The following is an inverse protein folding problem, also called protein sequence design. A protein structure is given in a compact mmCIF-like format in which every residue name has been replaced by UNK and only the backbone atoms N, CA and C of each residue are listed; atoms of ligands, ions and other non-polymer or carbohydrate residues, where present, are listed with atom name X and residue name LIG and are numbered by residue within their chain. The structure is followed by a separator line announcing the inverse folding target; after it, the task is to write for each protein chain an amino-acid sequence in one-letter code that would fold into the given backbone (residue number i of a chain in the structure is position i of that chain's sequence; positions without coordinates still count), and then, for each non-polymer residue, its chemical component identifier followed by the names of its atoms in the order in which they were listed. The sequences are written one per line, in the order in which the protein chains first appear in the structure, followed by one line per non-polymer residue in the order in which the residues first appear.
data_IF_910320802287
#
_entry.id   IF_910320802287
#
_cell.length_a   1.000
_cell.length_b   1.000
_cell.length_c   1.000
_cell.angle_alpha   90.00
_cell.angle_beta   90.00
_cell.angle_gamma   90.00
#
_symmetry.space_group_name_H-M   'P 1'
#
loop_
_entity.id
_entity.type
_entity.pdbx_description
1 polymer ?
#
# COMPACT_ATOMS: atom_id res chain seq x y z
N UNK A 1 21.32 -14.62 1.29
CA UNK A 1 20.52 -13.05 1.56
C UNK A 1 20.07 -14.07 3.17
N UNK A 2 20.19 -13.30 4.11
CA UNK A 2 19.81 -13.11 5.68
C UNK A 2 18.60 -12.85 5.87
N UNK A 3 17.42 -13.38 5.85
CA UNK A 3 16.39 -12.86 5.63
C UNK A 3 16.05 -12.94 7.40
N UNK A 4 16.19 -12.97 8.15
CA UNK A 4 16.12 -12.63 9.56
C UNK A 4 16.80 -11.37 10.97
N UNK A 5 17.00 -10.47 10.00
CA UNK A 5 17.53 -9.25 10.34
C UNK A 5 16.64 -8.24 10.53
N UNK A 6 16.58 -7.41 11.34
CA UNK A 6 15.54 -6.02 11.73
C UNK A 6 15.37 -5.21 10.32
N UNK A 7 16.25 -5.19 9.24
CA UNK A 7 15.69 -4.85 7.65
C UNK A 7 14.75 -5.93 6.89
N UNK A 8 14.45 -7.43 7.47
CA UNK A 8 13.77 -8.07 7.07
C UNK A 8 12.30 -7.73 7.18
N UNK A 9 11.53 -7.62 8.02
CA UNK A 9 10.43 -6.76 8.02
C UNK A 9 9.65 -5.73 7.13
N UNK A 10 10.75 -5.22 6.70
CA UNK A 10 10.18 -4.21 5.51
C UNK A 10 9.86 -4.57 4.41
N UNK A 11 11.11 -5.88 4.14
CA UNK A 11 10.79 -6.50 2.70
C UNK A 11 9.99 -7.48 2.76
N UNK A 12 9.64 -7.99 3.99
CA UNK A 12 8.04 -9.09 4.22
C UNK A 12 6.94 -7.84 4.06
N UNK A 13 7.24 -7.19 4.38
CA UNK A 13 6.15 -6.33 4.24
C UNK A 13 5.71 -5.72 2.67
N UNK A 14 6.77 -5.08 2.33
CA UNK A 14 6.82 -4.77 0.68
C UNK A 14 6.38 -5.98 -0.16
N UNK A 15 6.87 -7.43 0.32
CA UNK A 15 7.04 -8.33 -0.67
C UNK A 15 5.47 -9.17 -0.33
N UNK A 16 4.33 -8.80 0.87
CA UNK A 16 3.48 -9.56 0.97
C UNK A 16 2.14 -8.67 0.59
N UNK A 17 2.28 -6.84 1.16
CA UNK A 17 1.28 -6.14 0.08
C UNK A 17 1.47 -6.16 -1.08
N UNK A 18 2.78 -5.92 -1.92
CA UNK A 18 2.82 -5.80 -3.01
C UNK A 18 1.90 -7.20 -3.93
N UNK A 19 2.20 -8.35 -3.18
CA UNK A 19 1.55 -9.48 -3.98
C UNK A 19 0.11 -9.32 -3.87
N UNK A 20 -0.29 -8.86 -2.69
CA UNK A 20 -1.86 -8.91 -2.60
C UNK A 20 -2.27 -8.22 -3.13
N UNK A 21 -2.20 -6.88 -3.66
CA UNK A 21 -2.19 -5.65 -4.10
C UNK A 21 -2.28 -6.51 -5.70
N UNK A 22 -1.05 -7.20 -6.15
CA UNK A 22 -1.23 -7.49 -7.48
C UNK A 22 -2.08 -8.28 -7.98
N UNK A 23 -2.45 -9.63 -6.91
CA UNK A 23 -3.32 -10.59 -7.36
C UNK A 23 -4.89 -9.96 -7.34
N UNK A 24 -5.01 -8.77 -6.53
CA UNK A 24 -6.01 -8.34 -6.25
C UNK A 24 -6.47 -7.21 -7.13
N UNK A 25 -5.41 -6.33 -8.28
CA UNK A 25 -5.85 -5.43 -9.11
C UNK A 25 -6.07 -6.55 -10.69
N UNK A 26 -4.93 -7.87 -10.61
CA UNK A 26 -4.89 -8.91 -11.90
C UNK A 26 -6.38 -9.09 -11.59
N UNK A 27 -6.72 -9.78 -11.04
CA UNK A 27 -8.29 -10.56 -10.82
C UNK A 27 -9.17 -9.28 -10.99
N UNK A 28 -8.87 -8.08 -10.62
CA UNK A 28 -9.81 -7.39 -10.86
C UNK A 28 -10.05 -6.68 -12.54
N UNK A 29 -9.08 -6.73 -13.01
CA UNK A 29 -8.54 -6.40 -14.59
C UNK A 29 -9.21 -7.39 -14.87
N UNK A 30 -9.14 -8.75 -15.04
CA UNK A 30 -9.41 -9.84 -15.88
C UNK A 30 -11.10 -9.98 -15.88
N UNK A 31 -11.51 -9.85 -14.99
CA UNK A 31 -13.41 -10.09 -14.53
C UNK A 31 -13.89 -8.83 -15.34
N UNK A 32 -13.04 -7.76 -15.85
CA UNK A 32 -13.91 -6.73 -16.44
C UNK A 32 -14.51 -5.67 -15.75
N UNK A 33 -12.77 -5.21 -15.61
CA UNK A 33 -12.84 -3.76 -14.69
C UNK A 33 -13.86 -2.40 -15.33
N UNK A 34 -14.19 -1.91 -14.72
CA UNK A 34 -14.95 -0.93 -15.25
C UNK A 34 -13.95 0.75 -14.64
N UNK A 35 -14.07 1.63 -15.66
CA UNK A 35 -13.56 2.62 -15.63
C UNK A 35 -14.34 3.88 -15.93
N UNK A 36 -15.81 3.78 -15.30
CA UNK A 36 -16.83 4.75 -15.09
C UNK A 36 -16.34 4.85 -13.71
N UNK A 37 -16.11 6.50 -13.35
CA UNK A 37 -16.35 6.49 -11.64
C UNK A 37 -17.44 6.54 -10.81
N UNK A 38 -17.78 5.45 -10.15
CA UNK A 38 -16.66 4.82 -9.91
C UNK A 38 -16.06 3.30 -10.35
N UNK A 39 -15.07 3.41 -11.05
CA UNK A 39 -14.65 2.52 -11.24
C UNK A 39 -13.61 1.72 -10.81
N UNK A 40 -13.74 -0.03 -10.95
CA UNK A 40 -13.14 -1.02 -10.59
C UNK A 40 -11.20 -0.89 -10.68
N UNK A 41 -11.18 -0.05 -12.18
CA UNK A 41 -10.58 -0.15 -12.68
C UNK A 41 -9.51 0.96 -11.96
N UNK A 42 -10.12 1.90 -12.14
CA UNK A 42 -8.90 3.62 -11.28
C UNK A 42 -8.16 2.73 -9.84
N UNK A 43 -9.25 1.78 -9.20
CA UNK A 43 -9.25 0.94 -7.62
C UNK A 43 -7.79 0.25 -8.35
N UNK A 44 -7.91 -0.72 -9.51
CA UNK A 44 -6.82 -1.45 -9.69
C UNK A 44 -5.14 -0.76 -9.71
N UNK A 45 -5.82 0.60 -10.72
CA UNK A 45 -4.98 1.08 -11.28
C UNK A 45 -3.64 1.95 -9.78
N UNK A 46 -4.31 2.18 -8.66
CA UNK A 46 -3.76 2.45 -7.88
C UNK A 46 -2.97 1.41 -7.39
N UNK A 47 -3.53 0.24 -6.81
CA UNK A 47 -2.91 -0.28 -6.86
C UNK A 47 -2.15 -0.97 -7.37
N UNK A 48 -1.66 -0.91 -8.94
CA UNK A 48 -0.56 -1.25 -9.17
C UNK A 48 0.12 -0.61 -9.31
N UNK A 49 0.03 0.98 -8.61
CA UNK A 49 0.81 1.79 -8.68
C UNK A 49 1.58 1.62 -7.43
N UNK A 50 0.90 1.25 -6.19
CA UNK A 50 1.64 0.40 -4.64
C UNK A 50 2.48 -0.65 -5.39
N UNK A 51 2.00 -1.64 -6.06
CA UNK A 51 2.90 -2.62 -6.41
C UNK A 51 4.87 -2.16 -7.04
N UNK A 52 4.70 -1.62 -8.36
CA UNK A 52 5.41 -0.94 -8.58
C UNK A 52 6.60 -0.18 -7.40
N UNK A 53 6.01 0.81 -6.73
CA UNK A 53 6.49 1.51 -5.58
C UNK A 53 7.35 0.50 -4.82
N UNK A 54 6.24 -0.43 -4.29
CA UNK A 54 7.42 -1.52 -3.63
C UNK A 54 8.16 -2.61 -4.31
N UNK A 55 7.74 -2.97 -5.57
CA UNK A 55 8.86 -3.75 -6.00
C UNK A 55 10.02 -2.73 -5.85
N UNK A 56 9.83 -1.14 -6.57
CA UNK A 56 11.01 -0.27 -6.87
C UNK A 56 11.91 -0.40 -5.13
N UNK A 57 11.64 -0.22 -4.09
CA UNK A 57 12.12 -0.50 -2.76
C UNK A 57 12.55 -1.72 -2.69
N UNK A 58 12.19 -2.91 -3.34
CA UNK A 58 12.65 -3.94 -2.82
C UNK A 58 14.10 -4.16 -3.91
N UNK A 59 13.67 -3.40 -4.88
CA UNK A 59 15.09 -3.77 -6.56
C UNK A 59 16.15 -2.53 -5.64
N UNK A 60 15.76 -1.44 -5.45
CA UNK A 60 16.69 -0.39 -4.15
C UNK A 60 16.53 -0.48 -2.83
N UNK A 61 17.65 -1.43 -2.33
CA UNK A 61 16.79 -1.12 -1.04
C UNK A 61 17.39 -0.04 -0.03
N UNK A 62 18.08 1.00 -0.65
CA UNK A 62 18.22 2.49 -0.29
C UNK A 62 17.08 2.74 -0.42
N UNK A 63 15.78 3.02 -1.29
CA UNK A 63 14.42 3.54 -1.07
C UNK A 63 13.09 3.04 -0.35
N UNK A 64 13.72 1.31 -0.05
CA UNK A 64 12.37 1.16 0.33
C UNK A 64 11.73 1.34 1.60
N UNK A 65 12.34 1.93 2.54
CA UNK A 65 11.53 3.05 3.72
C UNK A 65 11.09 3.73 2.93
N UNK A 66 11.18 4.97 1.96
CA UNK A 66 10.70 5.91 1.70
C UNK A 66 9.25 4.87 0.74
N UNK A 67 9.81 4.13 0.51
CA UNK A 67 8.22 3.26 -0.66
C UNK A 67 7.42 2.96 0.00
N UNK A 68 7.80 2.16 1.29
CA UNK A 68 7.26 2.33 2.50
C UNK A 68 6.06 2.92 2.94
N UNK A 69 7.13 4.33 3.70
CA UNK A 69 6.54 5.28 3.85
C UNK A 69 5.34 5.50 2.60
N UNK A 70 5.48 6.11 1.66
CA UNK A 70 4.79 6.34 0.61
C UNK A 70 3.46 6.10 0.24
N UNK A 71 3.68 4.50 0.28
CA UNK A 71 2.13 3.59 0.15
C UNK A 71 1.48 3.50 1.70
N UNK A 72 2.85 3.34 2.61
CA UNK A 72 1.47 3.59 4.22
C UNK A 72 0.20 4.94 4.00
N UNK A 73 1.44 6.11 3.49
CA UNK A 73 0.87 7.38 3.90
C UNK A 73 -0.60 7.46 3.03
N UNK A 74 -0.15 7.16 1.69
CA UNK A 74 -1.26 7.04 0.67
C UNK A 74 -2.52 6.46 0.99
N UNK A 75 -2.61 5.21 1.92
CA UNK A 75 -3.35 4.51 2.37
C UNK A 75 -4.37 4.65 3.36
N UNK A 76 -3.35 5.87 4.37
CA UNK A 76 -3.53 6.15 5.80
C UNK A 76 -4.48 7.63 5.12
N UNK A 77 -4.03 7.98 4.09
CA UNK A 77 -4.75 9.55 3.75
C UNK A 77 -6.37 8.72 3.23
N UNK A 78 -6.53 7.98 2.21
CA UNK A 78 -7.61 6.69 1.50
C UNK A 78 -8.39 6.84 3.04
N UNK A 79 -8.04 6.20 4.21
CA UNK A 79 -8.60 6.07 5.26
C UNK A 79 -9.10 7.23 5.86
N UNK A 80 -8.38 8.20 5.67
CA UNK A 80 -9.51 9.04 6.91
C UNK A 80 -10.06 9.73 5.77
N UNK A 81 -9.90 9.97 4.45
CA UNK A 81 -10.68 10.29 3.64
C UNK A 81 -12.39 9.89 3.51
N UNK A 82 -11.95 8.03 3.64
CA UNK A 82 -13.25 7.30 3.94
C UNK A 82 -13.81 7.46 5.35
N UNK A 83 -12.93 7.63 6.38
CA UNK A 83 -13.67 7.96 7.67
C UNK A 83 -14.27 9.38 8.05
N UNK A 84 -14.05 10.56 7.06
CA UNK A 84 -14.69 11.35 6.89
C UNK A 84 -15.72 11.89 6.65
N UNK A 85 -15.88 11.21 5.42
CA UNK A 85 -16.82 10.76 4.55
C UNK A 85 -17.71 9.85 4.61
N UNK A 86 -18.50 9.15 6.01
CA UNK A 86 -18.67 8.39 6.30
C UNK A 86 -20.26 7.63 5.18
N UNK A 87 -20.18 8.30 4.72
CA UNK A 87 -21.87 7.98 3.65
C UNK A 87 -21.43 7.63 1.88
N UNK A 88 -20.46 8.61 1.11
CA UNK A 88 -19.92 8.54 0.23
C UNK A 88 -18.38 9.14 0.08
N UNK A 89 -18.14 8.36 -0.30
CA UNK A 89 -16.52 8.90 -1.36
C UNK A 89 -16.67 9.70 -1.80
N UNK A 90 -17.10 11.13 -1.67
CA UNK A 90 -17.29 12.18 -3.02
C UNK A 90 -18.94 12.21 -3.52
N UNK A 91 -19.90 11.45 -2.93
CA UNK A 91 -21.26 11.58 -3.30
C UNK A 91 -21.57 10.62 -4.29
N UNK A 92 -20.60 9.65 -4.47
CA UNK A 92 -20.63 9.03 -6.00
C UNK A 92 -20.11 7.55 -5.68
N UNK A 93 -19.44 6.88 -4.59
CA UNK A 93 -18.44 6.24 -4.94
C UNK A 93 -18.45 4.96 -3.92
N UNK A 94 -19.43 3.82 -4.01
CA UNK A 94 -19.84 2.90 -2.97
C UNK A 94 -18.40 2.23 -2.43
N UNK A 95 -18.17 2.20 -1.28
CA UNK A 95 -16.97 1.71 -0.81
C UNK A 95 -17.20 0.53 -0.43
N UNK A 96 -16.54 -0.91 -0.93
CA UNK A 96 -16.55 -1.98 -0.90
C UNK A 96 -16.44 -2.33 0.22
N UNK A 97 -17.30 -3.09 1.87
CA UNK A 97 -16.63 -3.23 2.93
C UNK A 97 -15.22 -3.19 3.26
N UNK A 98 -14.55 -4.59 2.06
CA UNK A 98 -13.34 -5.32 2.41
C UNK A 98 -12.30 -3.64 2.18
N UNK A 99 -12.95 -2.59 1.79
CA UNK A 99 -11.67 -1.48 1.15
C UNK A 99 -11.74 -0.61 2.85
N UNK A 100 -13.15 -0.74 3.92
CA UNK A 100 -13.27 -0.25 4.77
C UNK A 100 -11.93 -0.85 5.20
N UNK A 101 -11.73 -2.01 5.63
CA UNK A 101 -10.45 -2.69 6.31
C UNK A 101 -9.51 -2.91 5.79
N UNK A 102 -9.40 -2.63 4.41
CA UNK A 102 -7.56 -2.73 3.85
C UNK A 102 -7.07 -1.40 3.86
N UNK A 103 -8.02 -0.51 3.96
CA UNK A 103 -7.02 0.57 3.85
C UNK A 103 -6.37 1.00 5.50
N UNK A 104 -6.97 0.90 6.28
CA UNK A 104 -6.47 0.99 7.85
C UNK A 104 -5.42 0.24 8.20
N UNK A 105 -5.28 -1.46 7.41
CA UNK A 105 -4.64 -2.53 7.73
C UNK A 105 -3.22 -1.89 7.28
N UNK A 106 -3.28 -1.93 5.71
CA UNK A 106 -1.87 -1.29 5.29
C UNK A 106 -1.43 -0.21 5.69
N UNK A 107 -1.99 1.03 6.34
CA UNK A 107 -1.50 1.80 6.92
C UNK A 107 -1.18 1.75 8.44
N UNK A 108 -1.26 0.58 9.55
CA UNK A 108 -0.89 0.41 10.61
C UNK A 108 0.11 -0.39 10.73
N UNK A 109 -0.03 -1.38 9.84
CA UNK A 109 0.86 -2.17 9.06
C UNK A 109 2.40 -1.77 8.47
N UNK A 110 2.13 -0.62 7.69
CA UNK A 110 3.17 0.17 7.40
C UNK A 110 4.04 0.83 8.63
N UNK A 111 3.33 1.60 9.60
CA UNK A 111 3.95 2.15 10.66
C UNK A 111 4.28 1.39 11.85
N UNK A 112 3.81 0.38 12.16
CA UNK A 112 4.20 -0.92 12.96
C UNK A 112 5.95 -1.32 12.24
N UNK A 113 5.79 -1.39 10.74
CA UNK A 113 7.08 -1.59 10.48
C UNK A 113 8.37 -0.64 9.94
N UNK A 114 7.68 0.41 10.12
CA UNK A 114 8.60 1.72 10.06
C UNK A 114 9.09 1.94 11.51
N UNK A 115 8.13 1.30 12.52
CA UNK A 115 8.67 1.93 13.62
C UNK A 115 10.26 0.89 13.84
N UNK A 116 9.52 -0.37 13.95
CA UNK A 116 10.00 -1.62 14.03
C UNK A 116 11.81 -1.61 13.45
N UNK A 117 11.97 -0.96 12.19
CA UNK A 117 12.84 -0.94 11.53
C UNK A 117 13.43 0.56 11.62
N UNK A 118 14.43 0.63 12.82
CA UNK A 118 15.24 1.75 13.47
C UNK A 118 15.53 2.20 12.18
N UNK A 119 15.86 3.89 12.06
CA UNK A 119 16.84 4.73 11.07
C UNK A 119 17.90 4.13 11.08
N UNK A 120 18.79 3.64 10.11
CA UNK A 120 20.18 3.11 9.94
C UNK A 120 20.89 4.54 10.17
N UNK A 121 21.18 5.16 11.51
CA UNK A 121 21.98 6.70 11.20
C UNK A 121 22.53 7.09 9.96
N UNK A 122 22.43 7.78 9.81
CA UNK A 122 23.62 8.50 8.33
C UNK A 122 24.97 8.11 8.66
N UNK A 123 25.78 7.27 8.16
CA UNK A 123 27.07 7.59 8.48
C UNK A 123 27.43 8.81 8.50
N UNK A 124 27.71 9.69 8.88
CA UNK A 124 28.99 10.88 9.43
C UNK A 124 30.02 10.76 8.30
N UNK A 125 30.34 11.17 7.10
CA UNK A 125 31.14 11.05 6.25
C UNK A 125 32.15 12.33 6.39
#
# INVERSE_FOLDING_TARGET
MNWTSRGSALRWYAVLIATFFAIRAVTTLVHGASFATPGTGWRSLFQLLAVALLVTGLLRPEWLRACVTAVGALYATATILELTHSDDLLGLIPVDMRDRLVHPLVAVLALVVLAISRPMPARDI
#
